data_IF_313981701219
#
_entry.id   IF_313981701219
#
_cell.length_a   1.000
_cell.length_b   1.000
_cell.length_c   1.000
_cell.angle_alpha   90.00
_cell.angle_beta   90.00
_cell.angle_gamma   90.00
#
_symmetry.space_group_name_H-M   'P 1'
#
loop_
_entity.id
_entity.type
_entity.pdbx_description
1 polymer ?
#
# COMPACT_ATOMS: atom_id res chain seq x y z
N UNK A 1 -35.33 45.43 19.45
CA UNK A 1 -35.42 45.96 18.10
C UNK A 1 -34.56 45.16 17.35
N UNK A 2 -35.22 43.87 17.00
CA UNK A 2 -34.85 42.78 16.25
C UNK A 2 -35.04 43.57 14.35
N UNK A 3 -33.61 43.34 13.98
CA UNK A 3 -33.81 43.69 12.41
C UNK A 3 -32.14 42.22 12.47
N UNK A 4 -32.27 41.30 11.94
CA UNK A 4 -31.56 40.01 11.75
C UNK A 4 -31.02 39.97 10.30
N UNK A 5 -29.68 40.25 10.04
CA UNK A 5 -29.35 39.39 8.46
C UNK A 5 -27.78 39.65 8.42
N UNK A 6 -26.39 38.93 8.62
CA UNK A 6 -25.71 38.35 8.65
C UNK A 6 -25.00 36.77 9.26
N UNK A 7 -25.65 36.06 8.35
CA UNK A 7 -25.54 34.47 8.64
C UNK A 7 -23.84 34.43 8.77
N UNK A 8 -23.96 33.17 9.78
CA UNK A 8 -22.59 32.37 10.37
C UNK A 8 -21.01 32.79 9.53
N UNK A 9 -20.53 32.91 10.00
CA UNK A 9 -18.83 32.72 10.53
C UNK A 9 -18.16 31.11 11.39
N UNK A 10 -19.49 30.12 11.35
CA UNK A 10 -18.77 28.90 11.76
C UNK A 10 -18.12 28.40 10.18
N UNK A 11 -18.53 29.30 9.09
CA UNK A 11 -18.17 28.88 7.96
C UNK A 11 -17.01 29.40 7.14
N UNK A 12 -16.30 30.09 8.54
CA UNK A 12 -14.50 30.85 8.15
C UNK A 12 -13.71 30.08 8.63
N UNK A 13 -13.38 28.85 8.83
CA UNK A 13 -11.70 28.72 8.46
C UNK A 13 -11.48 28.12 10.02
N UNK A 14 -11.72 27.68 10.73
CA UNK A 14 -11.06 26.66 11.62
C UNK A 14 -10.15 27.47 12.60
N UNK A 15 -10.21 28.50 13.09
CA UNK A 15 -9.69 29.89 13.82
C UNK A 15 -8.73 29.76 14.41
N UNK A 16 -8.88 28.53 15.17
CA UNK A 16 -7.71 28.07 16.35
C UNK A 16 -6.68 26.99 16.16
N UNK A 17 -6.40 26.71 14.75
CA UNK A 17 -5.41 25.67 14.96
C UNK A 17 -4.17 25.38 15.45
N UNK A 18 -4.59 25.64 17.09
CA UNK A 18 -3.66 24.79 18.14
C UNK A 18 -4.56 23.27 18.71
N UNK A 19 -6.07 23.42 17.86
CA UNK A 19 -6.51 21.97 17.75
C UNK A 19 -6.18 21.21 16.04
N UNK A 20 -5.01 21.41 15.64
CA UNK A 20 -4.39 21.08 14.14
C UNK A 20 -4.46 19.37 14.42
N UNK A 21 -5.52 18.54 14.97
CA UNK A 21 -5.48 17.67 14.07
C UNK A 21 -5.87 17.47 12.66
N UNK A 22 -5.25 17.81 11.67
CA UNK A 22 -5.41 17.70 10.42
C UNK A 22 -6.21 16.38 9.73
N UNK A 23 -7.92 16.17 10.03
CA UNK A 23 -8.31 15.50 9.25
C UNK A 23 -8.09 16.17 7.77
N UNK A 24 -7.40 15.56 6.67
CA UNK A 24 -8.01 14.56 5.97
C UNK A 24 -6.53 13.80 4.89
N UNK A 25 -6.05 12.65 5.21
CA UNK A 25 -5.07 11.79 4.42
C UNK A 25 -6.15 10.85 3.99
N UNK A 26 -6.36 10.63 2.77
CA UNK A 26 -7.07 9.29 2.00
C UNK A 26 -6.32 8.19 2.27
N UNK A 27 -7.28 6.83 2.64
CA UNK A 27 -6.83 5.94 2.69
C UNK A 27 -5.71 5.26 3.81
N UNK A 28 -5.76 5.45 5.13
CA UNK A 28 -5.42 5.27 6.38
C UNK A 28 -3.75 5.79 6.42
N UNK A 29 -3.92 7.31 6.53
CA UNK A 29 -2.72 8.27 6.90
C UNK A 29 -3.33 8.78 8.07
N UNK A 30 -2.64 9.72 8.81
CA UNK A 30 -2.52 11.30 9.10
C UNK A 30 -1.47 11.69 9.96
N UNK A 31 -1.39 12.69 9.51
CA UNK A 31 -0.50 13.76 9.94
C UNK A 31 -0.76 14.59 10.97
N UNK A 32 -0.12 14.58 12.04
CA UNK A 32 -0.70 15.00 13.44
C UNK A 32 0.85 16.52 13.62
N UNK A 33 0.54 16.99 14.28
CA UNK A 33 1.66 18.31 14.75
C UNK A 33 1.85 18.28 16.44
N UNK A 34 2.78 18.16 16.99
CA UNK A 34 3.10 18.67 18.17
C UNK A 34 3.67 20.39 17.68
N UNK A 35 2.80 20.95 18.85
CA UNK A 35 3.81 22.11 19.47
C UNK A 35 4.56 22.19 20.53
N UNK A 36 5.82 22.28 20.12
CA UNK A 36 6.68 22.83 21.18
C UNK A 36 8.20 23.92 20.86
N UNK A 37 8.64 24.43 21.71
CA UNK A 37 9.37 25.75 21.84
C UNK A 37 11.02 25.04 21.29
N UNK A 38 11.47 25.69 20.14
CA UNK A 38 12.99 25.60 19.80
C UNK A 38 13.33 24.65 18.67
N UNK A 39 12.85 24.59 17.80
CA UNK A 39 12.94 24.20 15.90
C UNK A 39 13.72 25.50 14.79
N UNK A 40 14.72 24.57 14.06
CA UNK A 40 14.79 25.67 12.90
C UNK A 40 13.95 25.99 12.16
N UNK A 41 14.48 27.73 11.57
CA UNK A 41 13.27 28.18 10.44
C UNK A 41 12.70 27.58 9.33
N UNK A 42 11.09 27.51 8.92
CA UNK A 42 10.70 27.40 7.83
C UNK A 42 11.32 28.21 6.69
N UNK A 43 11.91 27.20 5.49
CA UNK A 43 12.64 27.69 4.38
C UNK A 43 11.62 28.40 3.80
N UNK A 44 11.96 30.17 3.10
CA UNK A 44 10.98 30.83 2.44
C UNK A 44 10.48 30.03 1.12
N UNK A 45 11.00 29.03 0.74
CA UNK A 45 11.32 28.59 -0.66
C UNK A 45 10.42 26.91 -0.53
N UNK A 46 10.23 26.14 -1.43
CA UNK A 46 10.29 24.96 -1.26
C UNK A 46 11.60 24.45 -0.73
N UNK A 47 11.52 22.97 -0.22
CA UNK A 47 13.09 21.72 -0.33
C UNK A 47 13.20 21.51 -1.73
N UNK A 48 14.08 22.31 -2.33
CA UNK A 48 14.59 21.44 -3.70
C UNK A 48 15.01 20.11 -3.54
N UNK A 49 14.40 19.25 -4.13
CA UNK A 49 15.15 17.70 -3.96
C UNK A 49 16.87 17.32 -4.68
N UNK A 50 17.75 19.05 -4.84
CA UNK A 50 18.54 18.81 -5.56
C UNK A 50 19.73 18.64 -4.45
N UNK A 51 19.94 16.97 -4.11
CA UNK A 51 20.50 15.82 -3.37
C UNK A 51 20.51 16.11 -2.19
N UNK A 52 19.39 15.23 -1.82
CA UNK A 52 19.69 14.05 -0.36
C UNK A 52 19.70 14.82 0.33
N UNK A 53 19.36 15.84 0.69
CA UNK A 53 19.69 16.89 2.10
C UNK A 53 18.35 16.96 2.72
N UNK A 54 17.11 16.08 2.80
CA UNK A 54 16.15 16.03 3.65
C UNK A 54 16.56 15.48 4.82
N UNK A 55 16.71 16.07 6.17
CA UNK A 55 17.12 15.20 7.56
C UNK A 55 16.30 13.98 7.55
N UNK A 56 16.93 13.16 7.96
CA UNK A 56 16.43 11.66 8.06
C UNK A 56 15.33 12.60 9.25
N UNK A 57 14.07 11.73 9.23
CA UNK A 57 13.05 10.86 9.81
C UNK A 57 13.32 9.93 10.65
N UNK A 58 13.71 9.91 11.55
CA UNK A 58 14.70 8.78 12.57
C UNK A 58 13.65 7.82 12.91
N UNK A 59 13.77 6.37 12.00
CA UNK A 59 12.81 5.35 12.18
C UNK A 59 12.98 4.89 13.83
N UNK A 60 12.57 5.24 14.65
CA UNK A 60 12.87 5.15 16.06
C UNK A 60 12.34 3.20 16.01
N UNK A 61 13.10 2.43 16.33
CA UNK A 61 12.58 1.29 16.40
C UNK A 61 11.63 1.16 17.75
N UNK A 62 10.59 0.08 17.16
CA UNK A 62 10.02 -0.22 18.64
C UNK A 62 10.21 -0.52 19.87
N UNK A 63 9.46 0.37 20.71
CA UNK A 63 9.37 0.31 22.34
C UNK A 63 9.18 1.89 22.63
N UNK A 64 8.24 2.24 23.48
CA UNK A 64 7.80 3.64 23.69
C UNK A 64 7.27 4.39 22.35
N UNK A 65 5.57 4.71 22.81
CA UNK A 65 5.84 6.41 22.47
C UNK A 65 6.45 7.23 22.74
N UNK A 66 7.50 7.96 21.95
CA UNK A 66 8.04 9.05 22.05
C UNK A 66 6.68 10.42 22.40
N UNK A 67 7.07 11.47 22.80
CA UNK A 67 6.27 12.46 23.79
C UNK A 67 5.29 13.02 21.83
N UNK A 68 6.11 12.82 21.07
CA UNK A 68 5.66 13.46 19.94
C UNK A 68 4.32 12.56 19.44
N UNK A 69 4.71 11.34 19.69
CA UNK A 69 4.26 10.32 18.59
C UNK A 69 2.66 10.40 19.79
N UNK A 70 2.36 10.12 20.90
CA UNK A 70 2.00 10.02 22.19
C UNK A 70 0.54 11.49 21.78
N UNK A 71 1.53 12.52 21.96
CA UNK A 71 0.67 13.77 21.66
C UNK A 71 -0.32 13.65 20.51
N UNK A 72 0.33 13.14 19.03
CA UNK A 72 -0.55 12.80 18.22
C UNK A 72 -1.77 11.97 18.25
N UNK A 73 -1.16 10.98 18.99
CA UNK A 73 -2.65 10.02 19.46
C UNK A 73 -3.87 10.58 19.95
N UNK A 74 -3.29 11.24 21.15
CA UNK A 74 -3.86 12.19 21.82
C UNK A 74 -4.84 13.14 20.78
N UNK A 75 -4.40 13.69 19.86
CA UNK A 75 -5.30 14.77 18.64
C UNK A 75 -6.26 14.32 18.27
N UNK A 76 -5.86 13.01 17.31
CA UNK A 76 -6.62 12.14 16.60
C UNK A 76 -7.73 11.47 17.61
N UNK A 77 -7.50 11.20 18.75
CA UNK A 77 -8.84 11.00 19.53
C UNK A 77 -9.93 12.24 19.95
N UNK A 78 -9.42 13.39 19.48
CA UNK A 78 -10.06 14.87 19.60
C UNK A 78 -10.64 15.02 18.64
N UNK A 79 -10.06 14.24 17.12
CA UNK A 79 -10.83 14.10 16.21
C UNK A 79 -11.68 13.17 15.87
N UNK A 80 -11.94 12.16 16.76
CA UNK A 80 -12.90 11.46 16.86
C UNK A 80 -12.12 9.90 16.01
N UNK A 81 -11.00 10.26 15.68
CA UNK A 81 -10.30 8.71 15.03
C UNK A 81 -10.07 7.70 16.59
N UNK A 82 -10.31 6.64 16.39
CA UNK A 82 -9.90 5.67 17.36
C UNK A 82 -7.95 5.74 17.35
N UNK A 83 -7.64 5.76 18.08
CA UNK A 83 -6.01 5.63 18.44
C UNK A 83 -5.57 4.02 18.30
N UNK A 84 -6.45 3.23 18.32
CA UNK A 84 -5.64 1.71 18.25
C UNK A 84 -6.32 1.76 16.86
N UNK A 85 -6.69 2.20 16.16
CA UNK A 85 -6.41 1.95 14.69
C UNK A 85 -5.27 2.76 14.14
N UNK A 86 -4.15 3.42 14.67
CA UNK A 86 -3.40 4.16 14.07
C UNK A 86 -2.44 3.25 14.33
N UNK A 87 -1.58 3.02 13.04
CA UNK A 87 -0.17 2.80 12.88
C UNK A 87 1.01 3.64 12.67
N UNK A 88 1.72 3.92 13.84
CA UNK A 88 2.35 5.34 13.17
C UNK A 88 3.55 4.71 12.11
N UNK A 89 3.57 5.87 11.53
CA UNK A 89 4.68 5.46 10.18
C UNK A 89 5.70 6.22 9.97
N UNK A 90 5.52 7.92 10.69
CA UNK A 90 6.98 8.19 10.31
C UNK A 90 6.61 9.41 11.56
N UNK A 91 7.94 10.14 11.75
CA UNK A 91 8.46 11.35 12.81
C UNK A 91 8.84 12.23 12.14
N UNK A 92 8.69 13.42 11.09
CA UNK A 92 9.26 14.85 10.44
C UNK A 92 10.47 15.33 11.36
N UNK A 93 11.11 15.80 11.07
CA UNK A 93 12.23 16.64 11.95
C UNK A 93 11.48 17.82 12.28
N UNK A 94 11.63 18.75 13.30
CA UNK A 94 10.57 19.79 14.00
C UNK A 94 11.07 21.43 13.02
N UNK A 95 10.05 21.65 12.65
CA UNK A 95 9.90 23.05 12.09
C UNK A 95 9.09 24.22 12.47
N UNK A 96 9.72 25.15 12.60
CA UNK A 96 9.15 26.53 13.42
C UNK A 96 8.41 27.34 12.14
N UNK A 97 7.49 27.72 12.40
CA UNK A 97 6.48 28.69 11.63
C UNK A 97 5.91 29.93 12.81
N UNK A 98 6.89 30.98 12.29
CA UNK A 98 6.62 32.17 13.33
C UNK A 98 7.06 32.30 14.48
N UNK A 99 6.14 32.06 15.43
CA UNK A 99 6.66 31.57 17.08
C UNK A 99 6.69 30.37 17.40
N UNK A 100 5.77 29.83 16.55
CA UNK A 100 5.21 28.11 16.95
C UNK A 100 6.16 27.55 16.20
N UNK A 101 7.01 26.23 16.69
CA UNK A 101 7.59 25.23 16.32
C UNK A 101 6.98 23.79 16.03
N UNK A 102 6.80 23.09 15.16
CA UNK A 102 5.60 22.08 14.95
C UNK A 102 6.73 20.39 14.50
N UNK A 103 6.37 19.70 15.23
CA UNK A 103 6.88 18.26 15.04
C UNK A 103 5.73 17.23 14.09
N UNK A 104 5.66 17.31 12.64
CA UNK A 104 4.92 16.46 12.64
C UNK A 104 4.87 14.77 12.30
N UNK A 105 4.03 14.12 12.43
CA UNK A 105 3.77 13.15 12.96
C UNK A 105 2.44 12.08 11.92
N UNK A 106 3.30 11.55 10.74
CA UNK A 106 2.67 10.69 10.10
C UNK A 106 2.16 9.05 10.60
N UNK A 107 0.62 8.97 10.83
CA UNK A 107 0.37 7.34 11.28
C UNK A 107 -0.30 6.74 9.57
N UNK A 108 -0.24 5.86 9.71
CA UNK A 108 -1.06 4.78 8.76
C UNK A 108 -2.71 4.54 9.80
N UNK A 109 -3.83 4.36 8.78
CA UNK A 109 -4.67 4.03 9.41
C UNK A 109 -5.42 3.13 9.41
N UNK A 110 -5.42 1.79 10.08
CA UNK A 110 -5.98 -0.14 9.65
C UNK A 110 -7.51 0.27 9.40
N UNK A 111 -7.99 -0.34 8.17
CA UNK A 111 -9.33 -0.74 7.75
C UNK A 111 -10.02 0.86 7.53
N UNK A 112 -11.45 0.22 7.16
CA UNK A 112 -12.40 1.30 7.32
C UNK A 112 -12.64 2.01 8.17
N UNK A 113 -11.95 2.49 8.56
CA UNK A 113 -11.76 3.48 10.13
C UNK A 113 -13.00 4.33 10.11
N UNK A 114 -14.03 4.82 9.94
CA UNK A 114 -15.11 5.18 9.64
C UNK A 114 -15.09 6.10 11.04
N UNK A 115 -14.90 7.45 11.24
CA UNK A 115 -14.75 7.85 12.39
C UNK A 115 -16.21 7.71 13.46
N UNK A 116 -15.70 7.10 14.57
CA UNK A 116 -17.05 7.22 14.99
C UNK A 116 -16.97 8.36 16.49
N UNK A 117 -17.61 9.31 15.87
CA UNK A 117 -17.99 10.27 16.98
C UNK A 117 -19.33 10.34 17.49
N UNK A 118 -18.95 9.87 18.69
CA UNK A 118 -20.14 10.37 19.85
C UNK A 118 -20.52 11.25 19.51
N UNK A 119 -21.20 12.14 18.74
CA UNK A 119 -22.02 13.25 18.90
C UNK A 119 -21.36 14.59 18.44
N UNK A 120 -20.76 15.07 17.37
CA UNK A 120 -21.07 16.28 16.77
C UNK A 120 -20.37 16.26 15.43
N UNK A 121 -21.69 17.01 14.28
CA UNK A 121 -21.25 16.55 12.92
C UNK A 121 -20.97 15.18 12.73
N UNK A 122 -21.86 14.54 11.83
CA UNK A 122 -21.79 13.64 10.48
C UNK A 122 -20.76 13.09 9.97
N UNK A 123 -19.35 12.23 10.50
CA UNK A 123 -18.40 11.54 9.70
C UNK A 123 -19.40 10.91 8.93
N UNK A 124 -20.14 10.62 8.18
CA UNK A 124 -20.59 10.14 7.24
C UNK A 124 -20.73 11.33 5.78
N UNK A 125 -20.28 12.38 6.02
CA UNK A 125 -19.91 13.47 5.20
C UNK A 125 -18.87 14.35 4.69
N UNK A 126 -17.68 13.66 5.58
CA UNK A 126 -16.38 14.32 5.72
C UNK A 126 -15.44 13.51 4.39
N UNK A 127 -15.12 13.91 2.87
CA UNK A 127 -14.22 13.25 2.28
C UNK A 127 -13.07 13.21 2.25
N UNK A 128 -12.48 12.07 2.20
CA UNK A 128 -11.20 11.42 2.03
C UNK A 128 -10.48 12.03 1.05
N UNK A 129 -9.62 13.23 1.06
CA UNK A 129 -8.84 14.03 0.17
C UNK A 129 -6.80 13.56 0.35
N UNK A 130 -6.33 13.36 -1.27
CA UNK A 130 -4.82 13.31 -0.89
C UNK A 130 -4.08 14.64 -0.19
N UNK A 131 -3.04 14.76 -0.02
CA UNK A 131 -2.31 15.57 0.79
C UNK A 131 -1.96 16.63 0.23
N UNK A 132 -2.07 16.81 -1.57
CA UNK A 132 -2.05 17.39 -2.69
C UNK A 132 -3.21 18.44 -2.41
N UNK A 133 -4.22 17.77 -1.74
CA UNK A 133 -5.08 19.60 -1.43
C UNK A 133 -5.05 20.20 -0.57
N UNK A 134 -3.67 20.03 -0.19
CA UNK A 134 -2.89 21.00 0.72
C UNK A 134 -2.34 22.00 -0.09
N UNK A 135 -2.00 22.31 -1.55
CA UNK A 135 -1.41 22.92 -2.82
C UNK A 135 -2.60 23.40 -3.57
N UNK A 136 -3.07 22.72 -3.72
CA UNK A 136 -4.98 22.95 -4.34
C UNK A 136 -5.86 23.88 -4.06
N UNK A 137 -5.94 23.86 -2.46
CA UNK A 137 -6.82 24.10 -1.77
C UNK A 137 -6.83 25.01 -0.48
N UNK A 138 -5.74 25.05 -0.11
CA UNK A 138 -4.72 26.00 0.96
C UNK A 138 -4.42 27.36 0.88
N UNK A 139 -5.18 28.29 1.74
CA UNK A 139 -4.68 29.75 1.68
C UNK A 139 -3.28 29.51 2.21
N UNK A 140 -2.58 28.44 3.02
CA UNK A 140 -0.99 28.77 3.30
C UNK A 140 -0.22 27.68 2.63
N UNK A 141 0.71 28.07 1.88
CA UNK A 141 1.70 26.66 1.57
C UNK A 141 3.02 26.87 2.79
N UNK A 142 2.56 27.08 3.79
CA UNK A 142 3.15 26.75 5.08
C UNK A 142 2.91 25.27 5.17
N UNK A 143 1.40 25.22 4.92
CA UNK A 143 1.05 23.53 5.90
C UNK A 143 1.82 22.48 4.51
N UNK A 144 1.79 22.67 3.13
CA UNK A 144 2.54 21.71 2.74
C UNK A 144 3.85 21.19 3.15
N UNK A 145 4.32 22.26 3.51
CA UNK A 145 5.81 22.05 3.80
C UNK A 145 5.94 21.18 5.33
N UNK A 146 5.11 21.47 5.91
CA UNK A 146 5.15 20.50 7.35
C UNK A 146 4.84 18.93 7.01
N UNK A 147 3.88 19.04 5.72
CA UNK A 147 3.53 17.20 5.50
C UNK A 147 5.00 16.77 4.55
N UNK A 148 5.41 17.82 4.05
CA UNK A 148 7.08 16.76 3.48
C UNK A 148 7.82 16.90 3.94
N UNK A 149 7.86 16.60 5.61
CA UNK A 149 8.91 16.10 6.63
C UNK A 149 8.68 14.97 6.75
N UNK A 150 7.21 14.45 6.39
CA UNK A 150 6.91 13.07 6.87
C UNK A 150 6.42 12.38 5.33
N UNK A 151 6.41 13.26 4.13
CA UNK A 151 6.17 12.49 2.99
C UNK A 151 7.25 11.18 2.18
N UNK A 152 6.80 10.46 1.78
CA UNK A 152 7.45 9.16 1.13
C UNK A 152 8.66 10.38 0.49
N UNK A 153 9.86 9.48 0.06
CA UNK A 153 11.08 9.82 -0.91
C UNK A 153 11.58 8.56 -1.39
N UNK A 154 11.91 8.90 -2.28
CA UNK A 154 12.85 7.26 -2.89
C UNK A 154 13.95 6.64 -2.16
N UNK A 155 14.56 7.50 -1.16
CA UNK A 155 15.25 7.23 -0.18
C UNK A 155 14.57 6.30 0.79
N UNK A 156 13.75 6.74 1.12
CA UNK A 156 12.73 5.95 2.43
C UNK A 156 12.35 4.67 1.77
N UNK A 157 11.97 4.55 0.17
CA UNK A 157 11.34 3.31 -0.22
C UNK A 157 12.90 2.45 -0.78
N UNK A 158 13.62 3.46 -0.54
CA UNK A 158 15.14 2.83 -0.86
C UNK A 158 15.53 1.94 0.75
N UNK A 159 14.96 2.37 1.64
CA UNK A 159 15.62 2.15 2.97
C UNK A 159 14.79 1.20 3.50
N UNK A 160 13.44 1.01 3.17
CA UNK A 160 12.74 0.49 4.42
C UNK A 160 12.58 -1.00 3.42
N UNK A 161 13.48 -1.81 4.42
CA UNK A 161 13.35 -3.75 4.81
C UNK A 161 12.23 -3.87 5.41
N UNK A 162 11.59 -3.40 6.39
CA UNK A 162 10.09 -4.13 7.20
C UNK A 162 8.96 -4.04 6.53
N UNK A 163 8.61 -3.32 5.34
CA UNK A 163 7.73 -3.51 4.79
C UNK A 163 7.46 -4.24 3.74
N UNK A 164 6.61 -4.71 3.02
CA UNK A 164 6.18 -5.50 2.18
C UNK A 164 5.93 -4.83 0.60
N UNK A 165 6.22 -5.53 -0.81
CA UNK A 165 6.13 -4.88 -2.13
C UNK A 165 4.41 -3.72 -2.37
N UNK A 166 3.48 -4.55 -1.34
CA UNK A 166 2.53 -3.97 -1.82
C UNK A 166 2.62 -2.35 -1.05
N UNK A 167 2.50 -2.18 0.22
CA UNK A 167 3.25 -0.82 0.71
C UNK A 167 3.59 -0.18 -0.21
N UNK A 168 5.32 -0.71 0.15
CA UNK A 168 6.56 0.36 -0.73
C UNK A 168 5.69 0.78 -2.31
N UNK A 169 5.12 0.03 -2.69
CA UNK A 169 4.54 0.71 -4.09
C UNK A 169 3.76 1.74 -4.30
N UNK A 170 2.69 1.31 -3.07
CA UNK A 170 1.84 2.90 -2.91
C UNK A 170 2.39 4.29 -2.48
N UNK A 171 3.52 4.23 -1.62
CA UNK A 171 4.67 5.12 -1.00
C UNK A 171 5.58 5.79 -2.32
N UNK A 172 5.76 4.71 -2.90
CA UNK A 172 5.95 4.96 -4.62
C UNK A 172 5.44 5.83 -5.36
N UNK A 173 3.96 5.58 -5.68
CA UNK A 173 2.93 6.65 -6.17
C UNK A 173 2.57 8.13 -5.84
N UNK A 174 2.59 7.85 -3.91
CA UNK A 174 2.79 9.02 -3.44
C UNK A 174 3.60 10.11 -4.02
N UNK A 175 5.08 9.31 -3.98
CA UNK A 175 6.28 10.23 -4.52
C UNK A 175 6.23 11.00 -5.60
N UNK A 176 5.56 10.44 -6.48
CA UNK A 176 4.75 10.53 -7.99
C UNK A 176 4.41 11.53 -7.64
N UNK A 177 2.85 11.11 -7.35
CA UNK A 177 1.88 12.36 -6.81
C UNK A 177 2.33 13.30 -6.80
N UNK A 178 3.19 13.62 -5.27
CA UNK A 178 3.16 14.53 -4.48
C UNK A 178 4.72 15.30 -5.43
N UNK A 179 5.30 15.38 -5.87
CA UNK A 179 6.14 15.95 -7.17
C UNK A 179 5.36 16.62 -8.07
N UNK A 180 4.30 15.92 -8.56
CA UNK A 180 3.58 16.42 -10.09
C UNK A 180 2.56 17.36 -9.38
N UNK A 181 2.15 17.09 -7.92
CA UNK A 181 1.23 18.61 -7.66
C UNK A 181 2.18 19.75 -7.94
N UNK A 182 3.47 19.34 -7.03
CA UNK A 182 4.13 20.91 -6.91
C UNK A 182 4.46 21.72 -7.67
N UNK A 183 4.86 20.60 -8.38
CA UNK A 183 5.23 21.50 -10.05
C UNK A 183 4.07 22.27 -10.52
N UNK A 184 3.09 21.74 -10.40
CA UNK A 184 1.84 22.26 -10.96
C UNK A 184 1.43 23.50 -10.12
N UNK A 185 1.86 23.31 -9.06
CA UNK A 185 1.56 24.58 -7.96
C UNK A 185 2.79 25.98 -8.39
N UNK A 186 3.38 25.19 -8.51
CA UNK A 186 5.01 26.17 -9.00
C UNK A 186 4.45 27.12 -10.08
N UNK A 187 4.03 26.71 -10.72
CA UNK A 187 3.71 26.71 -12.45
C UNK A 187 5.28 26.58 -13.19
N UNK A 188 5.58 25.22 -13.15
CA UNK A 188 7.28 25.17 -13.48
C UNK A 188 7.18 23.89 -13.58
N UNK A 189 6.68 23.27 -14.72
CA UNK A 189 6.12 21.78 -14.86
C UNK A 189 7.72 21.25 -15.98
N UNK A 190 8.11 20.11 -15.27
CA UNK A 190 9.51 19.70 -15.82
C UNK A 190 9.05 18.41 -16.06
N UNK A 191 9.13 17.54 -17.06
CA UNK A 191 8.56 16.56 -17.56
C UNK A 191 9.62 15.69 -17.47
N UNK A 192 10.83 15.91 -17.82
CA UNK A 192 12.48 15.27 -17.74
C UNK A 192 12.47 14.96 -16.18
N UNK A 193 11.84 15.94 -15.51
CA UNK A 193 12.14 15.17 -13.79
C UNK A 193 11.49 14.23 -13.60
N UNK A 194 9.96 14.32 -13.90
CA UNK A 194 9.33 13.23 -13.46
C UNK A 194 9.15 11.99 -13.86
N UNK A 195 10.17 12.08 -14.93
CA UNK A 195 10.39 10.70 -15.99
C UNK A 195 11.22 10.38 -15.40
N UNK A 196 12.57 10.92 -14.89
CA UNK A 196 13.63 10.76 -13.82
C UNK A 196 12.87 10.18 -12.57
N UNK A 197 12.33 10.64 -12.44
CA UNK A 197 12.06 10.40 -10.68
C UNK A 197 11.42 8.64 -10.69
N UNK A 198 10.53 8.79 -11.60
CA UNK A 198 10.33 7.48 -12.31
C UNK A 198 11.22 6.50 -12.36
N UNK A 199 12.17 6.26 -13.21
CA UNK A 199 13.44 5.89 -13.17
C UNK A 199 14.03 5.74 -11.52
N UNK A 200 14.01 6.33 -11.16
CA UNK A 200 14.54 6.34 -9.46
C UNK A 200 13.69 5.85 -8.85
N UNK A 201 12.62 5.61 -9.03
CA UNK A 201 11.58 4.76 -7.76
C UNK A 201 11.85 3.27 -8.48
N UNK A 202 11.90 3.00 -10.29
CA UNK A 202 11.71 1.81 -10.49
C UNK A 202 13.39 1.08 -10.06
N UNK A 203 14.14 1.91 -9.58
CA UNK A 203 15.81 1.59 -9.44
C UNK A 203 16.05 1.31 -7.96
N UNK A 204 14.74 1.86 -7.11
CA UNK A 204 14.84 1.98 -5.55
C UNK A 204 14.85 0.37 -4.74
N UNK A 205 13.67 -0.42 -5.15
CA UNK A 205 13.62 -1.65 -5.17
C UNK A 205 13.26 -2.45 -6.81
N UNK A 206 14.66 -2.93 -7.46
CA UNK A 206 14.30 -3.66 -8.61
C UNK A 206 14.01 -5.12 -8.47
N UNK A 207 13.82 -5.35 -7.46
CA UNK A 207 13.04 -7.07 -7.31
C UNK A 207 11.50 -7.26 -7.24
N UNK A 208 10.92 -5.94 -6.61
CA UNK A 208 9.39 -5.67 -6.35
C UNK A 208 9.12 -5.47 -8.05
N UNK A 209 8.04 -6.56 -8.16
CA UNK A 209 7.43 -6.36 -9.28
C UNK A 209 6.07 -5.79 -9.23
N UNK A 210 5.39 -5.25 -8.27
CA UNK A 210 4.27 -4.39 -7.57
C UNK A 210 4.63 -3.16 -8.36
N UNK A 211 5.96 -2.70 -7.30
CA UNK A 211 6.44 -1.16 -7.70
C UNK A 211 6.28 -0.78 -9.00
N UNK A 212 7.13 -1.95 -9.64
CA UNK A 212 7.67 -1.61 -11.05
C UNK A 212 6.38 -1.28 -11.75
N UNK A 213 5.39 -2.11 -12.09
CA UNK A 213 4.13 -2.70 -12.44
C UNK A 213 2.99 -1.26 -12.25
N UNK A 214 3.02 -0.88 -10.93
CA UNK A 214 2.28 0.31 -10.73
C UNK A 214 3.07 2.14 -11.45
N UNK A 215 4.16 2.10 -10.99
CA UNK A 215 4.96 3.06 -11.14
C UNK A 215 4.61 3.31 -12.84
N UNK A 216 5.00 2.09 -13.55
CA UNK A 216 4.84 2.01 -15.10
C UNK A 216 3.64 2.75 -15.89
N UNK A 217 2.82 2.09 -14.97
CA UNK A 217 1.08 2.37 -14.97
C UNK A 217 0.87 3.77 -15.24
N UNK A 218 1.30 4.30 -14.20
CA UNK A 218 1.05 5.85 -14.23
C UNK A 218 1.81 6.48 -15.06
N UNK A 219 2.80 6.29 -15.57
CA UNK A 219 3.61 6.88 -16.28
C UNK A 219 3.10 6.94 -17.55
N UNK A 220 2.62 5.98 -18.02
CA UNK A 220 2.03 5.14 -19.21
C UNK A 220 0.47 5.98 -19.48
N UNK A 221 -0.44 5.81 -18.64
CA UNK A 221 -1.18 6.57 -18.10
C UNK A 221 -1.12 8.31 -18.75
N UNK A 222 -0.42 8.54 -17.91
CA UNK A 222 0.04 10.28 -17.99
C UNK A 222 0.57 10.88 -19.60
N UNK A 223 1.42 9.76 -20.55
CA UNK A 223 1.26 9.81 -21.47
C UNK A 223 0.81 9.72 -22.89
N UNK A 224 -0.30 8.55 -22.30
CA UNK A 224 -1.04 8.29 -23.31
C UNK A 224 -2.32 8.77 -23.12
N UNK A 225 -2.50 9.82 -23.20
CA UNK A 225 -4.00 10.86 -22.54
C UNK A 225 -5.05 10.19 -23.21
N UNK A 226 -5.89 10.13 -22.70
CA UNK A 226 -7.39 9.51 -22.82
C UNK A 226 -7.51 7.81 -23.15
N UNK A 227 -6.47 7.06 -23.70
CA UNK A 227 -6.48 5.97 -24.00
C UNK A 227 -6.21 4.47 -23.30
N UNK A 228 -6.18 4.23 -22.05
CA UNK A 228 -5.63 3.33 -20.97
C UNK A 228 -7.00 3.12 -20.00
N UNK A 229 -7.57 4.22 -19.76
CA UNK A 229 -8.56 4.14 -18.90
C UNK A 229 -10.03 3.23 -19.51
N UNK A 230 -10.45 3.02 -20.55
CA UNK A 230 -11.31 2.06 -21.30
C UNK A 230 -10.89 1.00 -21.49
N UNK A 231 -9.74 0.21 -21.49
CA UNK A 231 -9.86 -1.00 -21.40
C UNK A 231 -9.86 -1.99 -19.83
N UNK A 232 -9.88 -1.41 -18.65
CA UNK A 232 -10.27 -2.48 -17.61
C UNK A 232 -11.79 -2.57 -17.19
N UNK A 233 -12.86 -1.11 -17.96
CA UNK A 233 -13.85 -1.04 -17.44
C UNK A 233 -15.05 -2.79 -18.30
N UNK A 234 -13.99 -2.64 -19.77
CA UNK A 234 -15.16 -3.74 -20.33
C UNK A 234 -15.00 -4.81 -19.49
N UNK A 235 -14.09 -5.54 -18.10
CA UNK A 235 -14.28 -6.91 -17.60
C UNK A 235 -15.27 -6.72 -16.24
N UNK A 236 -15.73 -5.85 -15.83
CA UNK A 236 -16.46 -5.85 -15.25
C UNK A 236 -17.95 -5.60 -15.15
N UNK A 237 -19.15 -6.84 -15.49
CA UNK A 237 -20.60 -6.59 -15.89
C UNK A 237 -21.25 -5.68 -15.08
N UNK A 238 -22.23 -4.72 -15.22
CA UNK A 238 -23.48 -4.63 -15.20
C UNK A 238 -23.40 -3.43 -14.15
N UNK A 239 -23.85 -2.29 -13.48
CA UNK A 239 -24.52 -1.69 -13.49
C UNK A 239 -24.00 0.01 -13.47
N UNK A 240 -23.74 0.71 -14.19
CA UNK A 240 -23.15 1.97 -14.26
C UNK A 240 -24.42 3.01 -14.98
N UNK A 241 -24.95 3.48 -13.18
CA UNK A 241 -25.83 4.38 -13.96
C UNK A 241 -25.18 5.64 -15.20
N UNK A 242 -25.86 5.58 -16.11
CA UNK A 242 -25.10 7.30 -16.70
C UNK A 242 -25.28 8.52 -15.80
N UNK A 243 -24.29 8.72 -15.91
CA UNK A 243 -23.81 10.42 -15.51
C UNK A 243 -23.10 10.94 -16.92
N UNK A 244 -24.35 11.79 -17.37
CA UNK A 244 -23.85 12.70 -18.33
C UNK A 244 -23.50 14.01 -17.89
N UNK A 245 -21.96 13.73 -18.12
CA UNK A 245 -20.82 14.78 -18.07
C UNK A 245 -20.39 15.32 -19.36
N UNK A 246 -20.33 16.37 -19.51
CA UNK A 246 -20.23 16.96 -20.71
C UNK A 246 -18.35 17.11 -20.83
N UNK A 247 -18.25 16.07 -21.45
CA UNK A 247 -16.87 16.23 -21.88
C UNK A 247 -16.02 16.27 -23.07
N UNK A 248 -15.88 18.03 -22.45
CA UNK A 248 -15.48 18.70 -24.15
C UNK A 248 -14.10 18.28 -24.27
N UNK A 249 -13.72 17.83 -25.61
CA UNK A 249 -12.42 17.17 -26.20
C UNK A 249 -11.33 18.34 -26.19
N UNK A 250 -10.87 18.04 -25.63
CA UNK A 250 -9.01 19.02 -25.66
C UNK A 250 -8.52 18.65 -27.03
N UNK A 251 -8.32 18.35 -27.95
CA UNK A 251 -7.31 18.20 -28.70
C UNK A 251 -6.40 19.78 -28.85
N UNK A 252 -5.57 19.15 -28.09
CA UNK A 252 -4.38 20.52 -27.85
C UNK A 252 -2.76 19.32 -27.54
N UNK A 253 -1.84 20.17 -27.97
CA UNK A 253 -0.25 20.02 -27.90
C UNK A 253 -0.63 19.41 -26.26
N UNK A 254 0.29 18.50 -25.72
CA UNK A 254 0.29 18.13 -24.27
C UNK A 254 1.12 18.90 -23.67
N UNK A 255 0.65 20.47 -22.98
CA UNK A 255 0.95 21.22 -22.55
C UNK A 255 2.30 20.45 -20.92
N UNK A 256 3.13 20.79 -20.81
CA UNK A 256 4.37 20.42 -19.84
C UNK A 256 3.33 20.58 -18.43
N UNK A 257 2.60 21.65 -18.23
CA UNK A 257 1.46 21.61 -17.13
C UNK A 257 0.76 20.69 -17.25
N UNK A 258 0.25 20.37 -18.05
CA UNK A 258 -1.14 19.51 -18.25
C UNK A 258 -0.57 17.93 -18.55
N UNK A 259 0.89 17.74 -18.82
CA UNK A 259 0.98 16.49 -18.59
C UNK A 259 1.31 16.44 -16.48
N UNK A 260 1.76 17.14 -16.01
CA UNK A 260 2.26 16.97 -14.77
C UNK A 260 0.75 16.33 -14.03
N UNK A 261 -0.34 17.67 -14.02
CA UNK A 261 -1.40 17.21 -13.95
C UNK A 261 -2.27 15.99 -14.24
N UNK A 262 -1.43 15.40 -15.36
CA UNK A 262 -1.89 13.85 -15.75
C UNK A 262 -1.18 12.85 -14.82
N UNK A 263 -0.09 13.29 -14.04
CA UNK A 263 0.96 12.43 -13.81
C UNK A 263 0.08 12.44 -12.00
N UNK A 264 -0.62 13.43 -11.61
CA UNK A 264 -0.58 13.73 -10.27
C UNK A 264 -1.88 13.29 -10.85
N UNK A 265 -2.91 13.53 -11.45
CA UNK A 265 -4.16 12.46 -11.39
C UNK A 265 -4.35 10.49 -11.77
N UNK A 266 -2.99 10.82 -12.49
CA UNK A 266 -3.23 8.87 -12.50
C UNK A 266 -2.08 8.04 -11.60
N UNK A 267 -1.26 8.70 -10.71
CA UNK A 267 -0.86 8.55 -9.71
C UNK A 267 -1.68 8.73 -8.50
N UNK A 268 -2.83 9.32 -8.31
CA UNK A 268 -3.57 9.25 -7.18
C UNK A 268 -5.07 8.40 -7.71
N UNK A 269 -5.30 8.14 -8.86
CA UNK A 269 -5.89 6.96 -9.18
C UNK A 269 -5.53 5.68 -9.34
N UNK A 270 -3.72 5.51 -9.00
CA UNK A 270 -3.17 4.31 -8.82
C UNK A 270 -2.85 3.95 -7.73
N UNK A 271 -3.15 4.57 -6.84
CA UNK A 271 -3.22 4.52 -5.53
C UNK A 271 -4.98 3.71 -5.22
N UNK A 272 -5.54 4.58 -5.56
CA UNK A 272 -6.75 3.81 -5.30
C UNK A 272 -7.15 2.70 -6.00
N UNK A 273 -6.61 2.30 -7.16
CA UNK A 273 -6.84 0.57 -7.86
C UNK A 273 -6.04 0.09 -6.75
N UNK A 274 -4.81 0.39 -6.58
CA UNK A 274 -4.31 -0.49 -5.74
C UNK A 274 -4.92 -1.11 -4.18
N UNK A 275 -5.25 -0.57 -3.73
CA UNK A 275 -6.01 -1.03 -2.48
C UNK A 275 -6.92 -1.61 -2.58
N UNK A 276 -7.58 -0.87 -3.83
CA UNK A 276 -9.02 -1.70 -3.86
C UNK A 276 -8.65 -3.05 -5.33
N UNK A 277 -7.51 -3.04 -5.66
CA UNK A 277 -7.31 -4.02 -6.06
C UNK A 277 -7.04 -5.82 -5.04
N UNK A 278 -6.04 -5.21 -4.20
CA UNK A 278 -6.29 -6.23 -2.49
C UNK A 278 -7.35 -6.59 -2.29
N UNK A 279 -8.16 -5.40 -1.69
CA UNK A 279 -9.67 -5.83 -1.35
C UNK A 279 -10.44 -6.90 -2.12
N UNK A 280 -10.45 -6.45 -3.26
CA UNK A 280 -11.53 -6.95 -4.82
C UNK A 280 -10.65 -8.51 -5.08
N UNK A 281 -9.37 -8.72 -4.48
CA UNK A 281 -8.62 -10.16 -4.79
C UNK A 281 -9.31 -11.42 -3.28
N UNK A 282 -9.39 -10.21 -1.88
CA UNK A 282 -9.16 -11.08 -0.99
C UNK A 282 -11.27 -11.17 -1.00
N UNK A 283 -11.86 -10.77 -1.49
CA UNK A 283 -13.22 -10.83 -1.44
C UNK A 283 -13.33 -11.61 -2.23
N UNK A 284 -12.72 -12.14 -3.53
CA UNK A 284 -13.49 -13.28 -4.20
C UNK A 284 -12.48 -14.45 -4.26
N UNK A 285 -11.16 -14.22 -3.13
CA UNK A 285 -10.96 -15.62 -2.42
C UNK A 285 -12.03 -15.97 -1.37
N UNK A 286 -12.37 -14.78 -0.75
CA UNK A 286 -13.66 -15.42 0.62
C UNK A 286 -14.54 -16.05 -0.06
N UNK A 287 -15.04 -15.56 -1.30
CA UNK A 287 -15.91 -16.30 -1.76
C UNK A 287 -15.89 -17.76 -2.15
N UNK A 288 -14.41 -18.28 -2.40
CA UNK A 288 -14.30 -19.44 -3.08
C UNK A 288 -13.99 -20.33 -1.28
N UNK A 289 -13.53 -19.71 -0.45
CA UNK A 289 -13.08 -20.47 0.42
C UNK A 289 -13.81 -20.80 1.62
N UNK A 290 -15.30 -19.92 1.34
CA UNK A 290 -16.37 -20.20 2.39
C UNK A 290 -16.84 -21.80 2.53
N UNK A 291 -16.72 -21.79 3.84
CA UNK A 291 -16.99 -23.37 3.99
C UNK A 291 -16.02 -24.44 3.97
N UNK A 292 -15.04 -24.09 3.47
CA UNK A 292 -13.44 -24.82 3.55
C UNK A 292 -12.77 -25.29 4.55
N UNK A 293 -11.51 -26.41 4.72
CA UNK A 293 -10.87 -26.63 5.73
C UNK A 293 -9.75 -25.92 5.00
N UNK A 294 -8.63 -24.72 5.21
CA UNK A 294 -7.91 -24.77 4.67
C UNK A 294 -6.62 -24.60 5.58
N UNK A 295 -5.13 -24.72 4.32
CA UNK A 295 -4.02 -24.43 5.15
C UNK A 295 -2.99 -23.58 4.72
N UNK A 296 -2.20 -22.69 5.20
CA UNK A 296 -1.85 -21.54 4.63
C UNK A 296 -0.15 -21.24 5.83
N UNK A 297 0.59 -20.73 5.06
CA UNK A 297 1.45 -20.42 5.40
C UNK A 297 2.15 -18.95 5.09
N UNK A 298 3.40 -18.12 5.67
CA UNK A 298 3.91 -16.75 5.82
C UNK A 298 2.68 -16.07 5.96
N UNK A 299 2.66 -14.53 6.04
CA UNK A 299 2.10 -13.44 6.04
C UNK A 299 1.56 -12.98 4.67
N UNK A 300 0.37 -12.85 4.53
CA UNK A 300 -0.27 -12.11 3.73
C UNK A 300 -1.57 -11.56 4.00
N UNK A 301 -1.35 -9.93 3.74
CA UNK A 301 -2.48 -9.25 4.26
C UNK A 301 -3.90 -9.73 3.58
N UNK A 302 -3.71 -9.45 2.26
CA UNK A 302 -4.44 -10.72 1.23
C UNK A 302 -5.62 -11.31 1.57
N UNK A 303 -4.92 -12.60 1.85
CA UNK A 303 -4.93 -14.05 2.42
C UNK A 303 -5.61 -13.68 3.62
N UNK A 304 -5.37 -13.20 4.96
CA UNK A 304 -5.37 -12.90 6.11
C UNK A 304 -7.02 -12.60 5.44
N UNK A 305 -7.19 -11.37 5.00
CA UNK A 305 -8.27 -10.68 4.66
C UNK A 305 -9.61 -11.75 4.02
N UNK A 306 -9.23 -12.27 2.99
CA UNK A 306 -9.62 -13.32 2.38
C UNK A 306 -10.54 -14.47 3.57
N UNK A 307 -9.26 -14.48 4.39
CA UNK A 307 -9.97 -15.88 4.95
C UNK A 307 -11.12 -15.13 6.66
N UNK A 308 -10.44 -14.00 6.98
CA UNK A 308 -11.95 -13.42 7.81
C UNK A 308 -13.26 -13.35 7.09
N UNK A 309 -13.03 -12.67 6.01
CA UNK A 309 -14.38 -12.55 5.57
C UNK A 309 -15.09 -13.75 4.87
N UNK A 310 -14.23 -14.96 4.83
CA UNK A 310 -14.79 -16.22 4.48
C UNK A 310 -15.09 -17.28 6.00
N UNK A 311 -16.31 -18.19 5.58
CA UNK A 311 -16.76 -18.78 7.12
C UNK A 311 -15.51 -20.31 6.98
N UNK A 312 -14.27 -19.90 6.91
CA UNK A 312 -13.96 -21.23 7.12
C UNK A 312 -14.04 -22.18 8.22
N UNK A 313 -14.40 -24.07 7.74
CA UNK A 313 -14.45 -24.88 8.67
C UNK A 313 -13.20 -24.55 9.81
N UNK A 314 -12.30 -24.59 9.49
CA UNK A 314 -10.93 -24.57 10.28
C UNK A 314 -9.62 -24.00 9.58
N UNK A 315 -8.65 -23.56 10.06
CA UNK A 315 -7.47 -23.37 9.57
C UNK A 315 -6.22 -23.43 10.06
N UNK A 316 -5.46 -24.05 9.49
CA UNK A 316 -4.16 -24.73 9.52
C UNK A 316 -3.10 -23.68 9.30
N UNK A 317 -1.98 -23.51 9.97
CA UNK A 317 -1.09 -22.48 9.87
C UNK A 317 0.48 -23.04 9.86
N UNK A 318 1.29 -23.02 8.85
CA UNK A 318 2.52 -23.30 9.59
C UNK A 318 3.41 -21.88 9.65
N UNK A 319 4.25 -22.49 11.01
CA UNK A 319 4.50 -21.29 11.23
C UNK A 319 5.57 -20.66 10.45
N UNK A 320 6.36 -20.92 9.36
CA UNK A 320 6.93 -20.11 8.39
C UNK A 320 7.93 -19.36 8.99
N UNK A 321 9.36 -20.63 9.76
CA UNK A 321 10.54 -20.33 9.65
C UNK A 321 11.34 -19.63 9.03
N UNK A 322 12.43 -18.82 8.50
CA UNK A 322 12.70 -18.57 10.18
C UNK A 322 12.64 -17.53 10.80
N UNK A 323 11.29 -16.88 10.13
CA UNK A 323 10.77 -15.66 10.82
C UNK A 323 9.84 -15.71 12.18
N UNK A 324 9.39 -17.03 11.64
CA UNK A 324 8.16 -17.28 12.44
C UNK A 324 6.40 -16.71 12.07
N UNK A 325 6.40 -16.25 11.36
CA UNK A 325 5.42 -14.98 10.76
C UNK A 325 4.02 -15.69 10.89
N UNK A 326 4.15 -17.01 10.32
CA UNK A 326 2.70 -17.74 10.52
C UNK A 326 2.08 -17.74 11.97
N UNK A 327 3.11 -17.58 13.04
CA UNK A 327 2.43 -17.10 14.80
C UNK A 327 1.70 -15.81 14.53
N UNK A 328 2.23 -14.81 14.01
CA UNK A 328 1.02 -13.59 13.68
C UNK A 328 -0.18 -13.48 13.28
N UNK A 329 0.07 -14.69 11.95
CA UNK A 329 -1.37 -15.07 11.17
C UNK A 329 -2.13 -15.58 12.29
N UNK A 330 -1.89 -16.51 12.74
CA UNK A 330 -2.49 -17.34 13.72
C UNK A 330 -3.31 -16.64 14.76
N UNK A 331 -2.60 -15.79 15.33
CA UNK A 331 -3.41 -15.22 16.32
C UNK A 331 -4.03 -14.59 15.98
N UNK A 332 -3.98 -13.69 15.01
CA UNK A 332 -4.87 -12.68 14.04
C UNK A 332 -5.84 -13.87 14.06
N UNK A 333 -6.04 -14.30 13.12
CA UNK A 333 -7.22 -15.53 13.03
C UNK A 333 -7.93 -15.82 13.95
N UNK A 334 -7.12 -16.23 14.83
CA UNK A 334 -7.86 -16.92 16.50
C UNK A 334 -8.96 -15.93 17.07
N UNK A 335 -7.97 -14.21 16.86
CA UNK A 335 -9.15 -13.45 17.61
C UNK A 335 -10.51 -13.21 16.92
N UNK A 336 -10.01 -13.40 15.05
CA UNK A 336 -10.76 -12.52 13.95
C UNK A 336 -11.84 -13.94 14.02
N UNK A 337 -11.78 -15.03 14.02
CA UNK A 337 -12.56 -16.07 13.55
C UNK A 337 -13.42 -16.79 15.03
N UNK A 338 -14.51 -17.31 14.55
CA UNK A 338 -15.27 -18.73 15.17
C UNK A 338 -14.66 -19.89 15.21
N UNK A 339 -13.74 -20.25 14.13
CA UNK A 339 -13.52 -21.39 13.85
C UNK A 339 -12.24 -21.76 14.21
N UNK A 340 -12.05 -23.23 14.11
CA UNK A 340 -10.32 -23.81 14.84
C UNK A 340 -9.69 -23.33 13.94
N UNK A 341 -8.89 -22.35 14.92
CA UNK A 341 -6.59 -22.16 13.94
C UNK A 341 -5.77 -23.36 14.69
N UNK A 342 -5.07 -23.72 13.82
CA UNK A 342 -3.98 -24.91 14.42
C UNK A 342 -2.85 -24.50 13.60
N UNK A 343 -1.84 -23.94 14.77
CA UNK A 343 -0.07 -24.06 14.26
C UNK A 343 0.36 -25.34 13.88
N UNK A 344 0.91 -25.40 13.09
CA UNK A 344 2.14 -26.68 12.61
C UNK A 344 3.52 -25.44 12.28
N UNK A 345 4.53 -26.65 12.53
CA UNK A 345 5.75 -26.50 12.47
C UNK A 345 5.66 -26.93 10.33
N UNK A 346 7.13 -26.20 9.90
CA UNK A 346 6.91 -26.37 8.31
C UNK A 346 7.09 -27.75 8.36
N UNK A 347 8.09 -28.83 8.41
CA UNK A 347 8.17 -30.35 8.10
C UNK A 347 6.58 -31.03 8.11
N UNK A 348 5.93 -30.44 8.92
CA UNK A 348 4.25 -31.31 9.24
C UNK A 348 3.44 -30.96 8.34
N UNK A 349 3.91 -29.62 7.04
CA UNK A 349 2.80 -29.49 6.53
C UNK A 349 2.59 -30.97 5.48
N UNK A 350 3.23 -31.25 4.90
CA UNK A 350 2.96 -32.79 4.28
C UNK A 350 2.15 -34.03 4.86
N UNK A 351 2.50 -33.85 6.30
CA UNK A 351 1.67 -35.51 7.18
C UNK A 351 -0.03 -34.54 7.39
N UNK A 352 0.28 -33.04 7.62
CA UNK A 352 -1.37 -32.57 8.10
C UNK A 352 -2.13 -32.80 6.80
N UNK A 353 -1.60 -32.27 5.65
CA UNK A 353 -2.36 -32.32 3.96
C UNK A 353 -2.81 -33.85 3.51
N UNK A 354 -1.77 -34.71 4.22
CA UNK A 354 -2.55 -36.55 4.24
C UNK A 354 -3.39 -36.81 5.58
N UNK A 355 -3.15 -36.14 6.73
CA UNK A 355 -4.13 -36.85 7.72
C UNK A 355 -4.92 -35.54 8.40
N UNK A 356 -4.96 -34.69 7.88
CA UNK A 356 -6.29 -33.66 8.83
C UNK A 356 -6.95 -33.78 7.27
N UNK A 357 -8.60 -33.03 7.28
CA UNK A 357 -9.45 -32.41 6.90
C UNK A 357 -9.09 -30.94 6.21
N UNK A 358 -8.50 -30.97 5.48
CA UNK A 358 -7.53 -29.90 4.28
C UNK A 358 -8.49 -29.74 3.17
N UNK A 359 -8.75 -29.22 2.32
CA UNK A 359 -9.54 -28.78 0.99
C UNK A 359 -9.07 -27.96 0.24
N UNK A 360 -8.36 -27.03 0.66
CA UNK A 360 -7.16 -26.06 -0.13
C UNK A 360 -6.18 -25.54 0.88
N UNK A 361 -4.80 -25.66 0.10
CA UNK A 361 -3.88 -24.69 0.20
C UNK A 361 -3.84 -23.55 -0.35
N UNK A 362 -3.46 -22.47 0.36
CA UNK A 362 -4.31 -20.90 0.11
C UNK A 362 -2.85 -20.14 0.78
N UNK A 363 -1.80 -19.57 -0.26
CA UNK A 363 -0.99 -18.88 0.01
C UNK A 363 -0.58 -17.23 -1.07
N UNK A 364 -0.37 -16.35 -0.32
CA UNK A 364 0.02 -15.40 -0.96
C UNK A 364 1.08 -15.58 -2.18
N UNK A 365 1.48 -14.40 -2.88
CA UNK A 365 2.51 -14.22 -3.57
C UNK A 365 3.33 -12.86 -3.30
N UNK A 366 5.24 -12.73 -3.96
CA UNK A 366 5.67 -11.68 -3.75
C UNK A 366 5.89 -11.14 -5.41
N UNK A 367 5.76 -12.21 -6.03
CA UNK A 367 5.71 -12.20 -7.84
C UNK A 367 4.64 -13.46 -8.16
N UNK A 368 4.11 -13.03 -9.47
CA UNK A 368 3.93 -14.18 -10.48
C UNK A 368 4.86 -14.14 -11.78
N UNK A 369 5.18 -15.15 -12.38
CA UNK A 369 6.10 -15.05 -13.72
C UNK A 369 5.02 -15.21 -14.70
N UNK A 370 5.21 -14.71 -15.83
CA UNK A 370 4.46 -15.14 -17.65
C UNK A 370 4.03 -16.44 -17.51
N UNK A 371 5.08 -17.36 -16.88
CA UNK A 371 4.69 -18.80 -17.19
C UNK A 371 3.59 -19.20 -16.38
N UNK A 372 3.20 -18.56 -15.39
CA UNK A 372 2.34 -19.17 -14.17
C UNK A 372 3.29 -19.28 -12.76
N UNK A 373 4.38 -19.48 -12.68
CA UNK A 373 5.60 -20.16 -11.77
C UNK A 373 5.54 -18.72 -10.97
N UNK A 374 4.67 -19.16 -9.25
CA UNK A 374 4.73 -18.42 -8.02
C UNK A 374 6.39 -18.44 -7.40
N UNK A 375 6.55 -16.78 -7.46
CA UNK A 375 7.24 -16.63 -6.42
C UNK A 375 6.71 -16.33 -4.86
N UNK A 376 7.33 -16.89 -3.55
CA UNK A 376 6.12 -16.77 -2.86
C UNK A 376 7.27 -17.29 -1.17
N UNK A 377 6.99 -17.09 -0.31
CA UNK A 377 8.03 -17.55 1.17
C UNK A 377 8.30 -18.96 0.96
N UNK A 378 9.42 -19.26 0.95
CA UNK A 378 9.97 -20.32 1.48
C UNK A 378 9.27 -21.24 2.43
N UNK A 379 8.62 -22.53 1.59
CA UNK A 379 7.97 -23.43 2.21
C UNK A 379 6.82 -23.84 1.12
N UNK A 380 6.28 -22.52 0.32
CA UNK A 380 5.45 -22.75 -0.67
C UNK A 380 5.45 -24.28 -1.68
N UNK A 381 6.76 -23.84 -1.97
CA UNK A 381 6.77 -25.22 -3.18
C UNK A 381 6.73 -26.68 -2.54
N UNK A 382 7.33 -26.63 -1.38
CA UNK A 382 7.00 -27.99 -0.52
C UNK A 382 6.10 -28.26 -0.48
N UNK A 383 4.74 -27.08 0.27
CA UNK A 383 3.21 -27.05 0.66
C UNK A 383 2.54 -27.73 -0.79
N UNK A 384 2.61 -26.86 -1.76
CA UNK A 384 2.44 -27.42 -3.33
C UNK A 384 2.41 -28.69 -3.80
N UNK A 385 4.47 -28.79 -3.93
CA UNK A 385 4.43 -30.48 -4.12
C UNK A 385 3.44 -31.57 -3.20
N UNK A 386 3.36 -31.73 -1.96
CA UNK A 386 2.37 -32.24 -0.84
C UNK A 386 1.01 -32.02 -0.81
N UNK A 387 0.60 -31.26 -1.52
CA UNK A 387 -0.96 -31.01 -1.87
C UNK A 387 -1.33 -31.54 -3.16
N UNK A 388 -0.51 -31.46 -4.49
CA UNK A 388 -0.01 -32.43 -5.45
C UNK A 388 -0.25 -33.57 -5.41
N UNK A 389 0.10 -33.90 -4.14
CA UNK A 389 0.05 -35.58 -3.71
C UNK A 389 -0.79 -36.31 -3.57
N UNK A 390 -1.85 -35.34 -2.52
CA UNK A 390 -2.88 -35.65 -2.15
C UNK A 390 -4.14 -35.22 -2.75
N UNK A 391 -3.83 -34.77 -3.80
CA UNK A 391 -5.36 -34.25 -4.77
C UNK A 391 -5.90 -32.53 -4.17
N UNK A 392 -5.05 -32.20 -3.18
CA UNK A 392 -5.47 -30.73 -2.69
C UNK A 392 -4.73 -29.35 -3.69
N UNK A 393 -6.15 -29.08 -4.18
CA UNK A 393 -6.06 -27.41 -5.03
C UNK A 393 -5.11 -26.73 -4.17
N UNK A 394 -4.37 -25.79 -4.68
CA UNK A 394 -3.19 -24.73 -4.41
C UNK A 394 -3.95 -23.54 -4.68
N UNK A 395 -4.47 -22.62 -4.39
CA UNK A 395 -4.78 -20.92 -4.73
C UNK A 395 -3.59 -19.99 -4.01
N UNK A 396 -3.71 -19.50 -5.07
CA UNK A 396 -2.63 -17.92 -4.84
C UNK A 396 -3.32 -17.02 -4.81
N UNK A 397 -3.47 -16.06 -3.54
CA UNK A 397 -4.43 -14.90 -3.93
C UNK A 397 -3.32 -13.54 -3.83
N UNK A 398 -3.56 -12.63 -5.00
CA UNK A 398 -2.79 -11.48 -5.23
C UNK A 398 -3.26 -10.56 -5.52
N UNK A 399 -3.50 -9.09 -5.58
CA UNK A 399 -3.47 -8.69 -7.12
C UNK A 399 -2.75 -8.60 -8.55
N UNK A 400 -3.34 -8.66 -9.31
CA UNK A 400 -3.26 -8.42 -10.51
C UNK A 400 -1.58 -8.13 -10.73
N UNK A 401 -1.41 -6.51 -9.96
CA UNK A 401 -0.27 -6.09 -10.09
C UNK A 401 1.24 -6.66 -9.56
N UNK A 402 0.54 -8.13 -8.97
CA UNK A 402 2.22 -8.89 -9.14
C UNK A 402 2.67 -9.79 -10.08
N UNK A 403 1.71 -10.12 -11.05
CA UNK A 403 2.32 -10.54 -11.97
C UNK A 403 3.23 -9.66 -12.99
N UNK A 404 4.57 -10.30 -13.20
CA UNK A 404 5.94 -10.09 -13.50
C UNK A 404 5.89 -10.26 -15.13
N UNK A 405 5.91 -9.09 -15.70
CA UNK A 405 6.50 -9.34 -17.41
C UNK A 405 8.77 -9.76 -17.33
N UNK A 406 8.95 -9.74 -15.77
CA UNK A 406 10.25 -10.75 -16.51
C UNK A 406 10.07 -12.23 -16.06
N UNK A 407 11.04 -13.16 -16.80
CA UNK A 407 11.32 -14.20 -16.46
C UNK A 407 12.26 -15.13 -15.32
N UNK A 408 13.05 -14.10 -15.42
CA UNK A 408 14.31 -14.56 -14.22
C UNK A 408 13.83 -13.70 -12.79
N UNK A 409 14.05 -14.49 -11.70
CA UNK A 409 13.63 -14.50 -10.18
C UNK A 409 14.97 -13.97 -9.58
N UNK A 410 15.23 -12.67 -8.72
CA UNK A 410 16.43 -12.63 -8.32
C UNK A 410 16.04 -13.31 -6.56
N UNK A 411 16.10 -14.68 -6.34
CA UNK A 411 15.81 -14.50 -4.92
C UNK A 411 17.19 -13.91 -4.17
N UNK A 412 16.68 -12.96 -2.78
CA UNK A 412 17.07 -12.68 -1.71
C UNK A 412 17.48 -13.88 -0.82
N UNK A 413 18.82 -14.17 -0.18
CA UNK A 413 19.22 -14.52 0.82
C UNK A 413 19.17 -13.48 2.37
N UNK A 414 18.23 -14.27 3.03
CA UNK A 414 17.72 -14.00 4.41
C UNK A 414 19.45 -14.06 5.12
N UNK A 415 19.48 -13.28 6.60
CA UNK A 415 20.08 -13.58 7.41
C UNK A 415 20.59 -14.96 8.18
N UNK A 416 21.82 -16.01 7.81
CA UNK A 416 22.07 -16.87 8.11
C UNK A 416 21.97 -16.97 9.25
N UNK A 417 22.05 -15.86 10.35
CA UNK A 417 21.93 -16.07 11.61
C UNK A 417 21.01 -16.33 12.35
N UNK A 418 19.65 -16.17 11.51
CA UNK A 418 18.09 -16.87 11.90
C UNK A 418 17.88 -18.02 11.45
N UNK A 419 19.14 -18.81 10.77
CA UNK A 419 18.67 -20.62 10.57
C UNK A 419 20.05 -20.95 11.87
N UNK A 420 21.23 -20.26 12.24
CA UNK A 420 22.15 -20.75 12.80
C UNK A 420 23.55 -20.00 13.23
N UNK A 421 23.27 -19.81 14.76
CA UNK A 421 23.92 -18.29 15.41
C UNK A 421 24.91 -19.33 16.11
N UNK A 422 25.48 -19.92 15.73
CA UNK A 422 26.69 -20.85 16.66
C UNK A 422 27.95 -21.01 16.09
N UNK A 423 29.28 -20.46 16.56
CA UNK A 423 30.36 -20.33 16.69
C UNK A 423 31.54 -21.13 15.74
N UNK A 424 30.58 -22.21 14.97
CA UNK A 424 31.53 -23.08 14.54
C UNK A 424 30.99 -22.91 12.73
N UNK A 425 32.21 -22.97 12.26
CA UNK A 425 31.92 -22.60 10.43
C UNK A 425 31.12 -23.29 9.41
N UNK A 426 29.83 -23.53 9.63
CA UNK A 426 29.09 -24.12 8.76
C UNK A 426 28.56 -23.41 7.46
N UNK A 427 28.57 -23.43 6.25
CA UNK A 427 27.74 -22.84 5.79
C UNK A 427 26.72 -22.82 5.45
N UNK A 428 25.51 -21.65 5.80
CA UNK A 428 23.95 -21.43 5.76
C UNK A 428 23.59 -21.56 4.54
N UNK A 429 22.74 -21.36 4.21
CA UNK A 429 21.88 -21.23 2.96
C UNK A 429 20.13 -20.93 3.56
N UNK A 430 20.06 -19.60 3.26
CA UNK A 430 18.64 -19.06 3.83
C UNK A 430 18.36 -18.02 2.86
N UNK A 431 17.47 -19.01 1.71
CA UNK A 431 16.24 -18.46 0.95
C UNK A 431 15.20 -17.61 1.26
N UNK A 432 14.83 -16.32 1.21
CA UNK A 432 13.43 -16.21 2.02
C UNK A 432 12.48 -16.57 1.22
N UNK A 433 12.42 -16.71 -0.55
CA UNK A 433 11.58 -17.53 -1.22
C UNK A 433 11.91 -18.32 -1.72
N UNK A 434 11.13 -19.13 -2.43
CA UNK A 434 11.23 -20.20 -3.31
C UNK A 434 10.07 -19.89 -4.73
N UNK A 435 10.34 -20.57 -6.07
CA UNK A 435 9.46 -20.37 -7.00
C UNK A 435 9.10 -21.94 -7.57
N UNK A 436 7.69 -21.75 -6.76
CA UNK A 436 6.62 -22.76 -7.15
C UNK A 436 5.89 -23.00 -8.62
N UNK A 437 6.15 -24.34 -9.21
CA UNK A 437 5.73 -24.72 -10.65
C UNK A 437 4.45 -24.26 -11.01
N UNK A 438 4.24 -23.94 -11.76
CA UNK A 438 2.53 -23.11 -11.97
C UNK A 438 1.68 -24.13 -12.26
N UNK A 439 2.34 -25.36 -12.97
CA UNK A 439 1.30 -26.73 -12.97
C UNK A 439 0.88 -27.14 -11.41
N UNK A 440 1.39 -26.83 -10.41
CA UNK A 440 1.20 -26.98 -9.17
C UNK A 440 -0.83 -25.96 -8.42
N UNK A 441 -0.49 -24.88 -9.07
CA UNK A 441 -1.27 -23.69 -8.95
C UNK A 441 -2.40 -24.10 -9.52
N UNK A 442 -3.92 -24.07 -9.45
CA UNK A 442 -4.83 -24.53 -9.49
C UNK A 442 -5.86 -23.08 -9.98
N UNK A 443 -5.15 -21.56 -9.42
CA UNK A 443 -5.40 -20.60 -9.99
C UNK A 443 -4.76 -19.37 -9.14
N UNK A 444 -4.16 -18.38 -9.83
CA UNK A 444 -4.16 -17.27 -9.33
C UNK A 444 -6.07 -16.14 -9.06
N UNK A 445 -6.04 -16.06 -7.75
CA UNK A 445 -7.18 -15.54 -7.64
C UNK A 445 -6.67 -14.08 -7.41
N UNK A 446 -7.57 -12.65 -8.41
CA UNK A 446 -7.35 -11.47 -8.19
C UNK A 446 -8.19 -10.77 -8.14
N UNK A 447 -8.52 -9.31 -8.61
CA UNK A 447 -9.67 -8.70 -8.59
C UNK A 447 -10.28 -9.09 -9.43
N UNK A 448 -9.45 -9.29 -10.92
CA UNK A 448 -9.68 -9.64 -12.07
C UNK A 448 -10.64 -11.20 -12.09
N UNK A 449 -10.76 -11.45 -11.03
CA UNK A 449 -10.98 -12.92 -11.12
C UNK A 449 -9.98 -13.75 -10.74
N UNK A 450 -10.44 -15.53 -11.08
CA UNK A 450 -9.53 -16.90 -10.89
C UNK A 450 -8.66 -17.00 -12.85
N UNK A 451 -7.30 -16.58 -12.45
CA UNK A 451 -6.54 -16.64 -13.65
C UNK A 451 -6.24 -17.90 -13.54
N UNK A 452 -6.23 -18.65 -15.10
CA UNK A 452 -5.40 -19.59 -15.69
C UNK A 452 -3.72 -19.03 -15.90
N UNK A 453 -2.62 -20.33 -16.49
CA UNK A 453 -1.82 -19.71 -17.13
C UNK A 453 -2.01 -18.54 -18.13
N UNK A 454 -2.99 -18.58 -18.92
CA UNK A 454 -3.43 -18.22 -20.25
C UNK A 454 -3.16 -16.92 -19.76
N UNK A 455 -4.26 -16.59 -18.86
CA UNK A 455 -4.86 -15.46 -18.26
C UNK A 455 -3.88 -14.36 -17.67
N UNK A 456 -3.09 -15.14 -16.87
CA UNK A 456 -1.39 -14.40 -16.46
C UNK A 456 -0.36 -14.14 -17.08
N UNK A 457 -0.50 -15.11 -18.58
CA UNK A 457 0.33 -14.59 -19.88
C UNK A 457 -0.14 -13.04 -20.28
N UNK A 458 -1.10 -13.33 -20.30
CA UNK A 458 -1.77 -11.70 -21.18
C UNK A 458 -2.05 -10.81 -19.87
N UNK A 459 -1.85 -10.97 -18.78
CA UNK A 459 -1.64 -9.60 -17.74
C UNK A 459 -0.11 -9.52 -17.98
N UNK A 460 0.70 -10.69 -17.80
CA UNK A 460 2.27 -9.86 -18.27
C UNK A 460 2.81 -8.93 -19.23
N UNK A 461 1.87 -9.20 -20.53
CA UNK A 461 2.04 -8.73 -21.54
C UNK A 461 1.48 -7.61 -21.56
N UNK A 462 0.13 -7.18 -20.80
CA UNK A 462 -0.37 -5.82 -20.61
C UNK A 462 0.94 -5.06 -20.06
N UNK A 463 1.50 -5.54 -18.43
CA UNK A 463 2.56 -4.68 -17.59
C UNK A 463 3.76 -4.72 -18.96
N UNK A 464 4.09 -5.52 -19.95
CA UNK A 464 5.29 -4.70 -20.34
C UNK A 464 4.94 -3.66 -21.66
N UNK A 465 3.66 -3.64 -22.07
CA UNK A 465 3.21 -2.60 -23.02
C UNK A 465 3.11 -1.47 -21.75
N UNK A 466 3.27 -1.74 -20.59
CA UNK A 466 2.66 0.04 -19.66
C UNK A 466 4.46 0.74 -19.61
N UNK A 467 5.58 -0.33 -20.57
CA UNK A 467 6.88 0.08 -19.91
C UNK A 467 7.01 1.55 -21.21
N UNK A 468 6.44 1.80 -22.26
CA UNK A 468 7.21 2.35 -23.38
C UNK A 468 6.41 3.60 -23.47
N UNK A 469 6.13 4.49 -22.34
CA UNK A 469 6.21 5.59 -21.84
C UNK A 469 7.59 6.09 -21.56
N UNK A 470 8.98 4.97 -22.06
CA UNK A 470 10.28 5.31 -21.51
C UNK A 470 10.75 5.49 -23.32
N UNK A 471 10.05 5.23 -24.19
CA UNK A 471 10.29 5.53 -25.60
C UNK A 471 10.40 6.38 -26.73
#
# INVERSE_FOLDING_TARGET
>A
MTDPERGSPEAFVLERMTDYAAAVLRRGSAVLVRCDDGAPRLPSAPLEDAADERPDAEAESDATDSEPIAAARRAASALGLDPNTLEHVRTGSPIRDGEESYAPVLFDVAGDGAATTDGAATADDAEWVAPTALLHESASPSEWYRYQRVAPTVRSITADGEHGAAYLSVRALEVLRDRAALQVSEGDPDLDELTDLGDRLLSARPSMAVLENRVNRVLAAAAGGDDVAESDAAAMDGDAAAMDGDAAAMDGDATAEGVAFAVEAAADAGIDRALRADADAAAAAAELLDGMSVLTLSRSGTVLDALESASPRSVHVAESRPAREGIGVAEELAAALDAPVTVLADAAVAHALATEDVDAVVVGADAVLPDGRVVNKTGTRAAALAAAREGIPVYVVAASDKVTRRETVNLETGDATAIYDGDVGIDVLNPTFDVTPGELIEAVVTERGRLDGEDVAAVAEEHAALTSWRE
#
